data_IF_194557483991
#
_entry.id   IF_194557483991
#
_cell.length_a   1.000
_cell.length_b   1.000
_cell.length_c   1.000
_cell.angle_alpha   90.00
_cell.angle_beta   90.00
_cell.angle_gamma   90.00
#
_symmetry.space_group_name_H-M   'P 1'
#
loop_
_entity.id
_entity.type
_entity.pdbx_description
1 polymer ?
#
# COMPACT_ATOMS: atom_id res chain seq x y z
N UNK A 1 35.78 -4.66 6.11
CA UNK A 1 35.28 -4.90 4.98
C UNK A 1 36.17 -5.93 4.22
N UNK A 2 35.99 -6.84 3.38
CA UNK A 2 36.23 -7.56 2.54
C UNK A 2 37.18 -7.26 1.48
N UNK A 3 38.24 -7.80 0.47
CA UNK A 3 38.67 -6.98 -0.61
C UNK A 3 37.70 -7.33 -1.97
N UNK A 4 37.74 -6.57 -2.56
CA UNK A 4 36.94 -6.85 -3.38
C UNK A 4 37.26 -8.30 -4.18
N UNK A 5 36.36 -9.22 -4.99
CA UNK A 5 36.64 -10.57 -5.25
C UNK A 5 37.11 -11.34 -4.77
N UNK A 6 37.59 -11.23 -2.95
CA UNK A 6 37.80 -12.48 -1.44
C UNK A 6 36.51 -13.66 -1.86
N UNK A 7 37.32 -14.75 -1.92
CA UNK A 7 36.86 -16.21 -2.37
C UNK A 7 35.88 -16.66 -0.93
N UNK A 8 35.67 -16.01 0.12
CA UNK A 8 34.66 -15.97 0.76
C UNK A 8 33.69 -15.58 0.89
N UNK A 9 33.63 -14.28 0.37
CA UNK A 9 32.45 -13.43 -0.33
C UNK A 9 31.57 -13.84 -1.05
N UNK A 10 32.22 -14.34 -2.69
CA UNK A 10 32.06 -14.87 -3.62
C UNK A 10 31.32 -16.18 -3.09
N UNK A 11 31.78 -16.96 -2.53
CA UNK A 11 31.21 -18.46 -2.12
C UNK A 11 29.52 -18.25 -1.16
N UNK A 12 29.88 -17.27 0.01
CA UNK A 12 28.70 -16.76 0.75
C UNK A 12 27.47 -16.29 -0.86
N UNK A 13 28.00 -15.62 -0.89
CA UNK A 13 27.17 -14.99 -1.97
C UNK A 13 26.48 -15.94 -3.11
N UNK A 14 26.97 -16.97 -3.52
CA UNK A 14 27.13 -18.06 -3.95
C UNK A 14 26.11 -18.99 -3.57
N UNK A 15 26.38 -19.72 -2.56
CA UNK A 15 25.69 -20.27 -1.50
C UNK A 15 24.49 -20.06 -0.90
N UNK A 16 24.04 -18.65 -0.63
CA UNK A 16 23.02 -17.56 -0.28
C UNK A 16 22.30 -17.07 -0.99
N UNK A 17 22.80 -16.87 -2.51
CA UNK A 17 21.81 -16.66 -3.49
C UNK A 17 21.96 -15.03 -3.82
N UNK A 18 22.89 -14.18 -3.23
CA UNK A 18 23.02 -13.00 -2.66
C UNK A 18 22.76 -12.29 -3.85
N UNK A 19 23.94 -12.75 -4.62
CA UNK A 19 24.06 -12.42 -6.03
C UNK A 19 23.74 -12.98 -7.22
N UNK A 20 22.54 -13.83 -7.27
CA UNK A 20 22.10 -14.00 -8.77
C UNK A 20 21.55 -12.88 -9.79
N UNK A 21 21.97 -13.41 -10.84
CA UNK A 21 21.59 -12.50 -12.04
C UNK A 21 20.37 -12.77 -12.32
N UNK A 22 19.28 -11.78 -12.59
CA UNK A 22 18.19 -12.27 -13.56
C UNK A 22 18.59 -13.00 -14.88
N UNK A 23 18.20 -13.97 -15.21
CA UNK A 23 17.96 -14.80 -16.62
C UNK A 23 17.17 -13.15 -17.37
N UNK A 24 18.17 -13.28 -18.73
CA UNK A 24 17.53 -12.78 -20.09
C UNK A 24 16.30 -13.24 -20.66
N UNK A 25 14.89 -12.71 -20.77
CA UNK A 25 13.70 -12.99 -21.44
C UNK A 25 13.89 -13.20 -22.79
N UNK A 26 14.55 -14.05 -23.61
CA UNK A 26 14.41 -13.96 -24.72
C UNK A 26 13.48 -13.71 -25.11
N UNK A 27 13.16 -13.15 -26.75
CA UNK A 27 12.19 -12.62 -27.90
C UNK A 27 11.33 -13.77 -28.08
N UNK A 28 11.68 -15.28 -28.06
CA UNK A 28 11.41 -16.51 -28.62
C UNK A 28 10.22 -16.97 -27.18
N UNK A 29 11.06 -16.70 -26.04
CA UNK A 29 10.42 -17.19 -24.88
C UNK A 29 9.20 -15.85 -24.75
N UNK A 30 9.01 -14.52 -24.92
CA UNK A 30 8.21 -13.83 -24.41
C UNK A 30 7.05 -14.29 -25.24
N UNK A 31 6.92 -15.52 -26.14
CA UNK A 31 5.62 -15.35 -26.88
C UNK A 31 5.15 -17.01 -26.56
N UNK A 32 5.74 -17.68 -25.43
CA UNK A 32 5.27 -18.33 -24.78
C UNK A 32 4.14 -18.30 -23.59
N UNK A 33 3.18 -18.99 -23.08
CA UNK A 33 2.09 -19.27 -22.35
C UNK A 33 2.85 -18.95 -21.14
N UNK A 34 2.05 -18.02 -20.18
CA UNK A 34 2.76 -18.20 -19.02
C UNK A 34 2.01 -18.95 -18.41
N UNK A 35 2.38 -19.85 -17.60
CA UNK A 35 2.30 -21.07 -16.50
C UNK A 35 2.63 -20.59 -15.27
N UNK A 36 1.13 -20.81 -14.06
CA UNK A 36 1.47 -20.85 -12.67
C UNK A 36 1.57 -21.85 -11.69
N UNK A 37 2.39 -22.30 -11.31
CA UNK A 37 2.62 -23.12 -10.35
C UNK A 37 2.85 -22.63 -8.44
N UNK A 38 2.70 -24.05 -7.77
CA UNK A 38 3.37 -23.75 -6.16
C UNK A 38 4.92 -24.50 -6.59
N UNK A 39 5.84 -23.43 -5.78
CA UNK A 39 7.20 -24.39 -6.07
C UNK A 39 7.52 -24.23 -4.37
N UNK A 40 7.22 -26.18 -4.43
CA UNK A 40 6.99 -26.47 -3.00
C UNK A 40 8.90 -26.32 -2.39
N UNK A 41 8.61 -26.60 -1.05
CA UNK A 41 10.21 -26.52 -0.57
C UNK A 41 10.95 -27.81 -0.70
N UNK A 42 10.50 -29.02 -0.75
CA UNK A 42 10.80 -30.31 -1.71
C UNK A 42 11.42 -29.58 -2.94
N UNK A 43 10.52 -29.08 -3.51
CA UNK A 43 11.01 -28.90 -4.76
C UNK A 43 12.19 -27.33 -5.22
N UNK A 44 12.13 -26.54 -4.43
CA UNK A 44 13.45 -25.44 -4.35
C UNK A 44 14.54 -26.23 -3.78
N UNK A 45 15.05 -27.33 -2.93
CA UNK A 45 15.97 -28.47 -2.64
C UNK A 45 16.23 -29.03 -4.04
N UNK A 46 15.54 -29.86 -4.79
CA UNK A 46 15.45 -30.62 -5.22
C UNK A 46 15.52 -30.18 -7.20
N UNK A 47 15.49 -28.30 -7.22
CA UNK A 47 15.50 -27.67 -8.60
C UNK A 47 16.23 -26.32 -7.89
N UNK A 48 17.55 -26.77 -7.66
CA UNK A 48 18.50 -25.63 -6.88
C UNK A 48 18.45 -24.04 -8.37
N UNK A 49 18.37 -24.83 -9.48
CA UNK A 49 18.46 -23.40 -10.47
C UNK A 49 17.43 -22.53 -10.75
N UNK A 50 15.96 -23.30 -10.69
CA UNK A 50 14.90 -22.51 -10.38
C UNK A 50 14.88 -21.88 -9.19
N UNK A 51 15.13 -22.35 -8.22
CA UNK A 51 15.52 -21.74 -6.98
C UNK A 51 15.90 -20.00 -7.00
N UNK A 52 17.36 -20.01 -7.79
CA UNK A 52 18.21 -19.21 -8.00
C UNK A 52 17.27 -18.15 -8.59
N UNK A 53 16.73 -18.62 -9.63
CA UNK A 53 15.83 -17.79 -10.33
C UNK A 53 14.81 -16.78 -9.42
N UNK A 54 14.53 -18.02 -8.68
CA UNK A 54 13.15 -16.47 -8.04
C UNK A 54 13.39 -16.40 -6.91
N UNK A 55 14.81 -16.45 -6.55
CA UNK A 55 15.48 -15.55 -5.25
C UNK A 55 16.21 -14.78 -6.31
N UNK A 56 16.53 -14.50 -7.52
CA UNK A 56 17.32 -13.62 -7.57
C UNK A 56 16.32 -12.52 -7.95
N UNK A 57 15.04 -12.86 -8.74
CA UNK A 57 13.59 -11.38 -8.63
C UNK A 57 13.60 -11.14 -7.13
N UNK A 58 12.96 -12.02 -6.31
CA UNK A 58 13.34 -11.53 -4.43
C UNK A 58 14.58 -10.53 -4.54
N UNK A 59 15.24 -10.66 -4.72
CA UNK A 59 16.44 -9.66 -4.10
C UNK A 59 16.47 -8.43 -5.29
N UNK A 60 15.88 -9.01 -6.32
CA UNK A 60 16.44 -7.43 -7.17
C UNK A 60 14.69 -6.46 -6.84
N UNK A 61 13.83 -7.04 -6.51
CA UNK A 61 12.44 -6.37 -6.24
C UNK A 61 12.53 -5.91 -5.15
N UNK A 62 13.72 -6.09 -4.18
CA UNK A 62 13.22 -5.47 -2.11
C UNK A 62 14.62 -5.19 -1.99
N UNK A 63 14.07 -3.46 -1.20
CA UNK A 63 15.44 -2.95 -1.13
C UNK A 63 16.69 -3.96 0.13
N UNK A 64 16.18 -4.66 0.80
CA UNK A 64 16.58 -5.72 1.48
C UNK A 64 16.22 -6.95 1.90
N UNK A 65 17.38 -8.22 1.41
CA UNK A 65 17.14 -9.73 1.19
C UNK A 65 18.82 -10.00 1.96
N UNK A 66 18.08 -10.99 2.74
CA UNK A 66 19.36 -11.21 3.69
C UNK A 66 19.42 -12.74 3.88
N UNK A 67 20.14 -13.71 3.76
CA UNK A 67 20.51 -15.09 3.92
C UNK A 67 19.01 -15.56 5.28
N UNK A 68 18.67 -15.01 6.04
CA UNK A 68 17.79 -15.27 6.68
C UNK A 68 16.12 -15.84 6.07
N UNK A 69 16.41 -14.73 4.86
CA UNK A 69 14.99 -15.18 3.91
C UNK A 69 14.85 -16.39 3.40
N UNK A 70 15.65 -16.91 3.25
CA UNK A 70 16.48 -17.90 1.98
C UNK A 70 16.47 -19.10 3.05
N UNK A 71 16.40 -19.35 4.25
CA UNK A 71 16.07 -20.13 5.29
C UNK A 71 14.93 -20.06 5.79
N UNK A 72 14.08 -19.32 6.36
CA UNK A 72 13.15 -18.93 6.27
C UNK A 72 11.97 -19.80 5.16
N UNK A 73 12.40 -19.23 4.03
CA UNK A 73 11.46 -19.86 3.03
C UNK A 73 11.34 -21.83 2.60
N UNK A 74 12.56 -22.12 3.24
CA UNK A 74 13.25 -23.41 3.19
C UNK A 74 12.69 -24.12 4.60
N UNK A 75 12.29 -23.74 5.34
CA UNK A 75 12.25 -24.30 6.64
C UNK A 75 10.68 -23.65 7.63
N UNK A 76 10.18 -22.54 7.21
CA UNK A 76 8.82 -22.30 7.25
C UNK A 76 8.20 -22.82 6.55
N UNK A 77 7.22 -23.80 7.30
CA UNK A 77 6.05 -24.40 6.63
C UNK A 77 4.91 -23.49 6.34
N UNK A 78 4.29 -22.07 6.84
CA UNK A 78 3.41 -21.56 6.90
C UNK A 78 3.86 -20.74 5.58
N UNK A 79 5.03 -20.50 5.01
CA UNK A 79 5.76 -19.72 4.05
C UNK A 79 5.40 -20.78 2.56
N UNK A 80 5.14 -20.21 1.76
CA UNK A 80 4.62 -20.67 0.13
C UNK A 80 4.97 -19.33 -0.81
N UNK A 81 5.66 -20.15 -1.89
CA UNK A 81 6.41 -19.61 -2.76
C UNK A 81 5.60 -19.87 -4.14
N UNK A 82 4.88 -19.18 -4.59
CA UNK A 82 3.95 -19.64 -5.92
C UNK A 82 4.91 -18.44 -7.24
N UNK A 83 5.07 -19.38 -8.64
CA UNK A 83 5.69 -19.06 -9.14
C UNK A 83 4.88 -18.59 -10.95
N UNK A 84 5.50 -17.82 -11.21
CA UNK A 84 4.96 -18.00 -12.96
C UNK A 84 6.06 -18.13 -13.51
N UNK A 85 6.11 -18.82 -14.97
CA UNK A 85 7.32 -18.58 -16.09
C UNK A 85 6.46 -18.75 -17.29
N UNK A 86 7.61 -18.29 -18.11
CA UNK A 86 7.70 -17.97 -19.65
C UNK A 86 8.14 -19.05 -20.20
N UNK A 87 7.93 -20.64 -20.44
CA UNK A 87 9.17 -21.11 -21.09
C UNK A 87 9.94 -21.76 -19.77
N UNK A 88 11.14 -22.10 -19.53
CA UNK A 88 11.89 -21.97 -18.53
C UNK A 88 12.02 -20.68 -17.87
N UNK A 89 12.06 -19.72 -17.83
CA UNK A 89 11.99 -18.42 -17.26
C UNK A 89 11.24 -18.28 -16.46
N UNK A 90 11.67 -18.07 -15.09
CA UNK A 90 10.74 -17.34 -14.15
C UNK A 90 10.64 -15.71 -13.90
N UNK A 91 9.23 -15.95 -14.29
CA UNK A 91 9.21 -14.09 -14.71
C UNK A 91 8.43 -13.81 -13.87
N UNK A 92 7.97 -13.85 -12.88
CA UNK A 92 7.41 -13.57 -11.64
C UNK A 92 7.18 -14.31 -10.16
N UNK A 93 7.03 -14.37 -9.11
CA UNK A 93 6.72 -14.83 -8.07
C UNK A 93 5.83 -14.19 -7.32
N UNK A 94 5.41 -14.71 -5.96
CA UNK A 94 5.03 -14.18 -4.72
C UNK A 94 5.48 -15.02 -3.66
N UNK A 95 5.86 -14.03 -2.42
CA UNK A 95 6.14 -15.44 -1.21
C UNK A 95 4.56 -14.67 -0.06
N UNK A 96 4.46 -15.47 0.16
CA UNK A 96 3.38 -15.47 1.18
C UNK A 96 3.31 -16.19 2.36
N UNK A 97 2.58 -16.09 3.25
CA UNK A 97 3.06 -16.98 4.74
C UNK A 97 1.13 -16.59 5.65
N UNK A 98 0.81 -18.10 6.02
CA UNK A 98 -0.21 -18.41 6.36
C UNK A 98 -0.49 -17.43 7.81
N UNK A 99 -1.42 -17.04 8.00
CA UNK A 99 -1.53 -16.09 9.60
C UNK A 99 -2.57 -16.25 10.12
N UNK A 100 -3.05 -15.97 10.89
CA UNK A 100 -4.36 -16.36 12.01
C UNK A 100 -4.81 -17.20 12.51
N UNK A 101 -5.87 -17.92 12.30
CA UNK A 101 -6.59 -18.85 13.59
C UNK A 101 -6.00 -19.11 14.77
N UNK A 102 -5.47 -17.89 15.37
CA UNK A 102 -5.42 -17.82 16.97
C UNK A 102 -6.50 -18.40 17.88
N UNK A 103 -6.21 -18.93 18.66
CA UNK A 103 -7.03 -19.25 19.81
C UNK A 103 -7.41 -17.74 21.09
N UNK A 104 -8.39 -17.98 21.49
CA UNK A 104 -9.29 -16.74 22.66
C UNK A 104 -8.61 -16.31 23.50
N UNK A 105 -7.54 -17.42 23.86
CA UNK A 105 -6.85 -16.96 24.79
C UNK A 105 -5.30 -15.91 24.75
N UNK A 106 -4.77 -16.38 23.60
CA UNK A 106 -3.63 -15.55 22.51
C UNK A 106 -4.58 -14.23 21.91
N UNK A 107 -5.67 -14.35 21.68
CA UNK A 107 -6.34 -12.75 21.00
C UNK A 107 -6.66 -11.85 22.29
N UNK A 108 -7.22 -12.79 23.43
CA UNK A 108 -7.32 -11.83 24.50
C UNK A 108 -5.69 -10.71 25.27
N UNK A 109 -4.96 -11.84 24.96
CA UNK A 109 -3.48 -11.23 25.29
C UNK A 109 -3.19 -10.35 24.59
N UNK A 110 -2.90 -10.63 23.01
CA UNK A 110 -2.55 -9.46 22.33
C UNK A 110 -3.60 -8.24 22.36
N UNK A 111 -4.91 -8.25 22.54
CA UNK A 111 -5.42 -6.71 22.56
C UNK A 111 -4.73 -6.62 24.04
N UNK A 112 -4.75 -6.94 25.40
CA UNK A 112 -4.09 -6.41 26.72
C UNK A 112 -2.79 -5.94 26.18
N UNK A 113 -2.18 -6.19 25.27
CA UNK A 113 -1.06 -5.71 24.64
C UNK A 113 -0.23 -7.15 25.62
N UNK A 114 -0.15 -7.76 26.45
CA UNK A 114 1.20 -8.64 26.79
C UNK A 114 1.58 -10.12 25.93
N UNK A 115 1.14 -10.21 24.99
CA UNK A 115 1.70 -10.82 23.69
C UNK A 115 1.49 -10.53 22.38
N UNK A 116 2.99 -10.77 21.78
CA UNK A 116 2.62 -10.77 20.51
C UNK A 116 3.37 -12.09 19.28
N UNK A 117 2.66 -12.52 19.41
CA UNK A 117 3.18 -13.75 18.41
C UNK A 117 3.77 -13.44 17.30
N UNK A 118 5.00 -13.99 16.98
CA UNK A 118 5.60 -13.91 15.71
C UNK A 118 4.98 -14.50 14.73
N UNK A 119 5.26 -14.39 13.44
CA UNK A 119 4.61 -14.60 12.20
C UNK A 119 3.26 -14.19 11.78
N UNK A 120 2.69 -13.50 12.78
CA UNK A 120 0.76 -13.43 12.46
C UNK A 120 0.70 -11.27 12.56
N UNK A 121 1.59 -10.88 11.85
CA UNK A 121 1.62 -9.29 11.56
C UNK A 121 -0.06 -8.74 11.71
N UNK A 122 -0.85 -9.26 10.44
CA UNK A 122 -2.27 -8.75 10.09
C UNK A 122 -3.41 -9.15 10.97
N UNK A 123 -3.17 -10.01 11.82
CA UNK A 123 -4.16 -10.54 12.83
C UNK A 123 -3.95 -10.05 13.83
N UNK A 124 -2.49 -9.63 14.55
CA UNK A 124 -2.32 -9.24 15.46
C UNK A 124 -2.41 -7.31 15.47
N UNK A 125 -1.98 -6.51 14.06
CA UNK A 125 -2.58 -5.57 14.04
C UNK A 125 -3.88 -5.19 14.16
N UNK A 126 -4.98 -5.76 13.44
CA UNK A 126 -6.21 -5.98 13.70
C UNK A 126 -6.93 -6.39 15.09
N UNK A 127 -6.50 -6.62 15.89
CA UNK A 127 -6.92 -7.31 17.22
C UNK A 127 -6.20 -6.10 17.96
N UNK A 128 -5.17 -5.91 17.98
CA UNK A 128 -4.19 -4.76 19.32
C UNK A 128 -5.13 -3.37 18.54
N UNK A 129 -4.77 -2.83 17.45
CA UNK A 129 -4.56 -1.71 17.35
C UNK A 129 -5.86 -0.95 16.56
N UNK A 130 -7.28 -1.92 15.62
CA UNK A 130 -7.68 -1.94 15.47
C UNK A 130 -9.07 -2.40 16.38
N UNK A 131 -8.81 -3.38 17.37
CA UNK A 131 -9.88 -4.10 18.31
C UNK A 131 -10.63 -4.99 17.40
N UNK A 132 -10.38 -6.06 16.52
CA UNK A 132 -11.09 -6.37 15.39
C UNK A 132 -11.00 -7.88 15.31
N UNK A 133 -10.93 -8.08 16.64
CA UNK A 133 -10.58 -9.98 17.20
C UNK A 133 -11.26 -10.77 16.57
N UNK A 134 -12.59 -10.66 15.44
CA UNK A 134 -13.14 -11.67 14.70
C UNK A 134 -11.77 -12.08 13.25
N UNK A 135 -11.06 -10.76 12.91
CA UNK A 135 -10.52 -11.05 11.79
C UNK A 135 -8.66 -12.31 12.32
N UNK A 136 -8.95 -11.98 13.76
CA UNK A 136 -7.41 -12.91 14.32
C UNK A 136 -7.93 -14.71 14.37
N UNK A 137 -9.10 -14.91 14.18
CA UNK A 137 -9.56 -16.13 14.64
C UNK A 137 -9.72 -16.91 12.94
N UNK A 138 -9.96 -15.79 12.25
CA UNK A 138 -9.91 -15.83 10.68
C UNK A 138 -8.67 -16.47 10.09
N UNK A 139 -8.74 -17.59 9.48
CA UNK A 139 -7.27 -17.66 8.27
C UNK A 139 -6.95 -16.75 7.48
N UNK A 140 -5.35 -16.26 7.46
CA UNK A 140 -4.99 -15.08 6.38
C UNK A 140 -3.74 -15.96 5.63
N UNK A 141 -3.56 -15.39 3.87
CA UNK A 141 -2.49 -15.12 3.39
C UNK A 141 -2.04 -13.94 3.78
N UNK A 142 -0.73 -13.52 3.82
CA UNK A 142 -0.24 -12.28 3.44
C UNK A 142 0.70 -12.33 2.50
N UNK A 143 1.00 -11.51 1.63
CA UNK A 143 1.23 -11.40 0.92
C UNK A 143 3.01 -10.56 1.11
N UNK A 144 3.96 -11.42 1.71
CA UNK A 144 5.40 -10.43 1.76
C UNK A 144 6.34 -9.81 0.77
N UNK A 145 5.96 -11.01 -0.23
CA UNK A 145 6.21 -10.12 -1.37
C UNK A 145 5.74 -10.53 -2.64
N UNK A 146 5.69 -9.63 -4.29
CA UNK A 146 5.67 -9.86 -5.28
C UNK A 146 6.19 -9.64 -5.97
N UNK A 147 7.37 -9.95 -6.92
CA UNK A 147 7.98 -9.28 -7.80
C UNK A 147 7.53 -9.87 -8.89
N UNK A 148 7.80 -8.96 -10.74
CA UNK A 148 7.65 -9.76 -11.89
C UNK A 148 9.21 -8.76 -12.17
N UNK A 149 9.72 -9.84 -13.40
CA UNK A 149 10.69 -9.62 -14.36
C UNK A 149 10.63 -7.77 -14.87
N UNK A 150 11.96 -7.37 -14.35
CA UNK A 150 11.96 -6.04 -15.36
C UNK A 150 11.88 -5.51 -16.50
N UNK A 151 11.47 -6.39 -17.19
CA UNK A 151 10.99 -7.08 -18.76
C UNK A 151 10.25 -7.33 -18.98
N UNK A 152 9.20 -7.75 -18.04
CA UNK A 152 7.65 -8.37 -18.03
C UNK A 152 6.56 -7.32 -17.37
N UNK A 153 7.81 -6.94 -16.67
CA UNK A 153 6.48 -5.86 -16.00
C UNK A 153 5.33 -5.11 -16.99
N UNK A 154 4.52 -4.15 -16.10
CA UNK A 154 3.39 -3.32 -17.08
C UNK A 154 2.80 -4.44 -17.75
N UNK A 155 2.49 -5.76 -17.92
CA UNK A 155 2.25 -6.75 -18.66
C UNK A 155 1.04 -7.42 -18.15
N UNK A 156 0.42 -7.20 -16.93
CA UNK A 156 -0.44 -7.52 -15.70
C UNK A 156 0.02 -9.27 -15.29
N UNK A 157 1.13 -9.00 -15.31
CA UNK A 157 1.40 -10.55 -14.83
C UNK A 157 1.71 -10.75 -13.43
N UNK A 158 1.82 -9.36 -12.32
CA UNK A 158 1.50 -9.21 -11.52
C UNK A 158 0.15 -9.87 -10.77
N UNK A 159 -0.51 -8.92 -11.32
CA UNK A 159 -2.35 -9.26 -11.34
C UNK A 159 -2.61 -10.71 -11.54
N UNK A 160 -2.20 -11.50 -12.38
CA UNK A 160 -2.15 -12.90 -12.61
C UNK A 160 -2.05 -13.62 -11.45
N UNK A 161 -0.61 -13.33 -11.06
CA UNK A 161 0.20 -14.05 -10.31
C UNK A 161 -1.13 -13.95 -8.95
N UNK A 162 -1.67 -13.00 -8.69
CA UNK A 162 -2.21 -12.71 -7.52
C UNK A 162 -4.03 -13.39 -7.50
N UNK A 163 -4.36 -13.78 -8.99
CA UNK A 163 -5.15 -13.92 -9.34
C UNK A 163 -5.54 -15.66 -9.02
N UNK A 164 -4.09 -16.51 -9.43
CA UNK A 164 -3.83 -17.73 -9.69
C UNK A 164 -3.68 -17.99 -8.02
N UNK A 165 -2.75 -17.69 -7.24
CA UNK A 165 -2.38 -17.65 -6.08
C UNK A 165 -4.18 -17.64 -5.31
N UNK A 166 -4.62 -16.97 -5.38
CA UNK A 166 -6.14 -17.04 -4.40
C UNK A 166 -6.76 -17.78 -4.87
N UNK A 167 -6.70 -18.46 -6.04
CA UNK A 167 -7.80 -19.28 -6.38
C UNK A 167 -7.01 -20.58 -6.61
N UNK A 168 -5.73 -20.59 -5.68
CA UNK A 168 -5.51 -22.32 -5.29
C UNK A 168 -5.13 -22.29 -3.86
N UNK A 169 -4.99 -20.76 -3.28
CA UNK A 169 -5.12 -20.73 -1.55
C UNK A 169 -6.04 -20.04 -0.81
N UNK A 170 -6.67 -20.80 -0.54
CA UNK A 170 -7.96 -20.29 0.19
C UNK A 170 -7.80 -19.97 1.93
N UNK A 171 -8.38 -18.97 2.02
CA UNK A 171 -8.18 -18.16 3.19
C UNK A 171 -9.43 -17.70 3.53
N UNK A 172 -9.87 -17.37 4.81
CA UNK A 172 -11.01 -16.41 4.66
C UNK A 172 -10.44 -14.73 4.22
N UNK A 173 -9.74 -14.10 4.30
CA UNK A 173 -9.01 -13.13 3.62
C UNK A 173 -7.50 -13.07 3.52
N UNK A 174 -7.33 -11.93 2.49
CA UNK A 174 -5.52 -12.00 1.81
C UNK A 174 -5.05 -10.69 2.53
N UNK A 175 -3.98 -10.39 2.79
CA UNK A 175 -3.27 -8.96 3.59
C UNK A 175 -2.03 -8.82 2.66
N UNK A 176 -1.59 -7.37 3.04
CA UNK A 176 0.06 -7.45 2.65
C UNK A 176 0.50 -6.35 3.45
N UNK A 177 1.60 -5.70 3.63
CA UNK A 177 1.88 -4.58 4.16
C UNK A 177 3.25 -4.21 3.41
N UNK A 178 3.19 -3.13 2.99
CA UNK A 178 4.50 -2.56 2.55
C UNK A 178 4.39 -1.08 2.70
N UNK A 179 6.03 -0.49 2.20
CA UNK A 179 6.42 1.02 2.32
C UNK A 179 5.36 1.20 0.74
N UNK A 180 4.28 2.35 1.19
CA UNK A 180 3.51 3.02 0.22
C UNK A 180 4.34 3.95 -0.65
N UNK A 181 4.37 4.00 -2.08
CA UNK A 181 4.69 4.65 -2.52
C UNK A 181 3.40 4.83 -3.92
N UNK A 182 3.78 5.55 -4.80
CA UNK A 182 2.33 6.34 -5.80
C UNK A 182 2.62 5.02 -6.91
N UNK A 183 3.57 4.56 -7.02
CA UNK A 183 3.87 3.35 -8.01
C UNK A 183 2.59 1.97 -7.74
N UNK A 184 3.00 1.75 -6.43
CA UNK A 184 2.68 0.29 -5.78
C UNK A 184 1.22 0.20 -5.48
N UNK A 185 0.53 1.57 -4.63
CA UNK A 185 -1.14 1.56 -4.08
C UNK A 185 -1.70 1.37 -5.32
N UNK A 186 -1.69 2.04 -6.24
CA UNK A 186 -2.55 1.60 -7.74
C UNK A 186 -2.29 0.01 -7.90
N UNK A 187 -1.99 -0.57 -7.92
CA UNK A 187 -1.39 -1.80 -8.19
C UNK A 187 -2.30 -2.97 -7.49
N UNK A 188 -2.19 -2.42 -6.04
CA UNK A 188 -2.72 -3.64 -4.92
C UNK A 188 -4.78 -2.77 -5.17
N UNK A 189 -4.56 -1.33 -5.01
CA UNK A 189 -6.34 -0.97 -5.42
C UNK A 189 -6.96 -1.87 -6.29
N UNK A 190 -6.19 -1.66 -7.58
CA UNK A 190 -6.97 -2.83 -9.18
C UNK A 190 -6.97 -4.10 -8.71
N UNK A 191 -6.36 -4.27 -7.25
CA UNK A 191 -6.39 -6.09 -7.02
C UNK A 191 -7.18 -5.98 -5.88
N UNK A 192 -7.97 -5.21 -6.03
CA UNK A 192 -9.27 -5.15 -4.99
C UNK A 192 -8.70 -5.58 -3.49
N UNK A 193 -7.32 -5.10 -3.07
CA UNK A 193 -7.06 -4.58 -1.74
C UNK A 193 -7.49 -3.50 -0.94
N UNK A 194 -8.32 -3.37 -0.27
CA UNK A 194 -8.42 -2.21 0.66
C UNK A 194 -7.70 -1.55 1.43
N UNK A 195 -7.23 -0.66 1.93
CA UNK A 195 -6.19 -0.01 2.98
C UNK A 195 -7.12 0.45 4.10
N UNK A 196 -6.77 -0.65 5.16
CA UNK A 196 -7.29 -0.77 6.71
C UNK A 196 -6.18 -0.15 7.52
N UNK A 197 -5.30 -0.31 7.65
CA UNK A 197 -4.17 1.07 8.09
C UNK A 197 -3.10 1.86 7.79
N UNK A 198 -2.67 2.67 7.90
CA UNK A 198 -1.28 3.55 7.53
C UNK A 198 -0.50 3.69 8.77
N UNK A 199 0.99 3.39 9.00
CA UNK A 199 1.96 3.98 9.32
C UNK A 199 1.90 5.43 9.74
N UNK A 200 1.94 5.61 11.05
CA UNK A 200 2.26 7.21 11.86
C UNK A 200 3.94 7.76 11.29
N UNK A 201 4.75 6.68 10.96
CA UNK A 201 6.24 6.74 11.05
C UNK A 201 6.77 6.38 9.81
N UNK A 202 7.82 7.06 8.88
CA UNK A 202 8.62 6.65 8.01
C UNK A 202 9.30 5.52 8.70
N UNK A 203 9.26 4.38 7.69
CA UNK A 203 10.58 3.62 8.04
C UNK A 203 11.93 3.77 7.82
N UNK A 204 12.75 3.41 8.64
CA UNK A 204 14.23 3.93 8.06
C UNK A 204 14.89 3.62 7.53
N UNK A 205 14.38 2.50 6.33
CA UNK A 205 15.39 1.90 5.28
C UNK A 205 14.48 2.00 4.10
N UNK A 206 13.26 2.15 3.88
CA UNK A 206 12.39 2.00 3.03
C UNK A 206 12.66 3.83 2.99
N UNK A 207 12.61 4.55 3.74
CA UNK A 207 11.78 5.66 3.60
C UNK A 207 10.19 6.01 3.70
N UNK A 208 9.47 4.92 3.62
CA UNK A 208 8.18 5.06 3.31
C UNK A 208 7.37 5.03 4.24
N UNK A 209 5.96 5.36 4.28
CA UNK A 209 5.18 5.18 5.70
C UNK A 209 4.38 3.09 4.78
N UNK A 210 4.50 2.70 6.07
CA UNK A 210 3.67 1.28 6.21
C UNK A 210 2.21 1.55 5.86
N UNK A 211 1.68 0.26 4.96
CA UNK A 211 0.42 0.64 4.22
C UNK A 211 -0.02 -0.66 4.80
N UNK A 212 -0.88 -1.11 5.51
CA UNK A 212 -1.58 -2.49 5.80
C UNK A 212 -2.91 -2.06 4.42
N UNK A 213 -3.10 -3.38 3.87
CA UNK A 213 -3.94 -3.60 2.74
C UNK A 213 -4.67 -5.28 3.03
N UNK A 214 -6.03 -5.17 3.04
CA UNK A 214 -6.89 -6.72 2.88
C UNK A 214 -7.62 -6.60 1.95
N UNK A 215 -8.10 -8.33 1.28
CA UNK A 215 -9.09 -8.28 0.30
C UNK A 215 -9.60 -9.88 1.12
N UNK A 216 -10.88 -9.84 0.67
CA UNK A 216 -11.52 -10.64 1.56
C UNK A 216 -12.93 -10.36 0.71
N UNK A 217 -13.74 -11.60 0.93
CA UNK A 217 -15.63 -11.37 0.38
C UNK A 217 -16.08 -11.48 1.81
N UNK A 218 -17.13 -11.18 1.67
CA UNK A 218 -18.05 -11.15 3.34
C UNK A 218 -17.33 -11.23 4.55
N UNK A 219 -16.58 -9.98 4.51
CA UNK A 219 -16.03 -10.01 5.83
C UNK A 219 -16.75 -8.85 6.83
N UNK A 220 -17.65 -9.91 7.80
CA UNK A 220 -17.97 -8.56 8.77
C UNK A 220 -17.48 -7.51 9.18
N UNK A 221 -16.28 -7.72 9.61
CA UNK A 221 -15.65 -6.57 10.20
C UNK A 221 -14.74 -5.40 9.34
N UNK A 222 -15.07 -5.96 7.76
CA UNK A 222 -14.22 -5.00 6.74
C UNK A 222 -14.83 -3.27 6.76
N UNK A 223 -16.37 -3.23 6.93
CA UNK A 223 -16.82 -1.58 7.20
C UNK A 223 -16.15 -1.09 8.29
N UNK A 224 -16.24 -2.09 9.17
CA UNK A 224 -15.65 -1.23 10.73
C UNK A 224 -14.13 -1.25 10.45
N UNK A 225 -13.28 -1.59 10.01
CA UNK A 225 -12.36 -1.50 9.51
C UNK A 225 -11.93 0.19 8.27
N UNK A 226 -12.77 0.05 7.52
CA UNK A 226 -12.41 1.06 6.87
C UNK A 226 -12.91 2.31 7.28
N UNK A 227 -14.01 2.29 8.31
CA UNK A 227 -14.32 3.54 8.92
C UNK A 227 -13.14 3.82 10.18
N UNK A 228 -12.56 2.98 10.33
CA UNK A 228 -11.86 3.61 11.44
C UNK A 228 -10.43 3.35 10.65
N UNK A 229 -10.44 2.93 9.76
CA UNK A 229 -8.88 3.72 8.44
C UNK A 229 -9.15 5.36 8.09
N UNK A 230 -10.39 5.61 7.92
CA UNK A 230 -10.80 6.92 7.27
C UNK A 230 -10.51 7.72 8.18
N UNK A 231 -10.97 7.38 9.44
CA UNK A 231 -11.12 8.42 10.63
C UNK A 231 -9.59 8.77 11.27
N UNK A 232 -9.14 7.58 11.45
CA UNK A 232 -7.73 7.69 11.83
C UNK A 232 -6.58 8.69 10.67
N UNK A 233 -6.54 7.74 9.55
CA UNK A 233 -5.54 8.46 8.50
C UNK A 233 -5.69 10.18 8.05
N UNK A 234 -6.99 10.46 8.13
CA UNK A 234 -7.94 11.88 8.18
C UNK A 234 -7.00 12.39 9.12
N UNK A 235 -7.24 12.30 10.18
CA UNK A 235 -7.11 12.96 11.77
C UNK A 235 -5.44 13.33 11.40
N UNK A 236 -4.60 11.92 11.16
CA UNK A 236 -3.34 11.65 11.54
C UNK A 236 -2.45 12.92 9.80
N UNK A 237 -3.53 13.25 9.03
CA UNK A 237 -2.36 14.26 8.06
C UNK A 237 -2.07 15.33 8.64
N UNK A 238 -2.58 16.06 9.01
CA UNK A 238 -2.19 17.31 10.09
C UNK A 238 -1.52 17.33 11.20
N UNK A 239 -0.87 15.95 11.33
CA UNK A 239 -0.03 15.44 12.67
C UNK A 239 1.04 14.81 11.87
N UNK A 240 1.29 13.24 12.53
CA UNK A 240 2.19 12.04 11.69
C UNK A 240 2.56 12.31 10.56
N UNK A 241 1.37 12.38 9.33
CA UNK A 241 1.48 12.16 8.09
C UNK A 241 1.61 13.63 7.33
N UNK A 242 2.21 14.64 7.95
CA UNK A 242 2.50 15.96 7.23
C UNK A 242 3.19 15.98 5.97
N UNK A 243 4.40 14.93 6.16
CA UNK A 243 4.74 14.59 5.03
C UNK A 243 4.87 13.44 4.03
N UNK A 244 3.54 12.78 4.21
CA UNK A 244 2.95 12.10 3.01
C UNK A 244 2.93 12.60 1.85
N UNK A 245 3.61 12.21 1.22
CA UNK A 245 3.40 12.91 -0.51
C UNK A 245 1.99 12.95 -1.01
N UNK A 246 1.23 14.31 -1.67
CA UNK A 246 -0.03 14.57 -2.20
C UNK A 246 -0.59 13.65 -2.76
N UNK A 247 0.18 13.16 -3.88
CA UNK A 247 -0.10 11.98 -5.01
C UNK A 247 -0.44 10.55 -4.15
N UNK A 248 0.08 10.32 -3.01
CA UNK A 248 -0.61 9.12 -2.20
C UNK A 248 -1.69 9.48 -1.38
N UNK A 249 -1.76 10.59 -1.22
CA UNK A 249 -2.98 11.00 -0.70
C UNK A 249 -4.09 10.70 -1.52
N UNK A 250 -4.05 11.71 -2.81
CA UNK A 250 -5.02 11.74 -3.89
C UNK A 250 -5.57 10.27 -4.22
N UNK A 251 -4.50 9.06 -4.36
CA UNK A 251 -4.77 8.11 -4.39
C UNK A 251 -5.85 7.08 -3.33
N UNK A 252 -5.40 7.84 -2.11
CA UNK A 252 -6.39 6.92 -1.01
C UNK A 252 -7.56 7.32 -0.96
N UNK A 253 -7.65 8.63 -1.25
CA UNK A 253 -9.00 9.77 -1.12
C UNK A 253 -10.43 8.58 -1.67
N UNK A 254 -10.16 8.34 -2.47
CA UNK A 254 -11.46 7.57 -2.86
C UNK A 254 -11.38 6.09 -2.32
N UNK A 255 -10.96 5.72 -1.67
CA UNK A 255 -10.70 4.84 -0.45
C UNK A 255 -11.66 4.73 0.73
N UNK A 256 -11.77 6.53 1.09
CA UNK A 256 -12.19 7.06 1.89
C UNK A 256 -13.84 7.16 2.46
N UNK A 257 -14.17 6.42 3.50
CA UNK A 257 -15.46 5.91 3.68
C UNK A 257 -16.26 7.79 4.18
N UNK A 258 -17.23 7.94 3.76
CA UNK A 258 -17.40 8.94 4.26
C UNK A 258 -17.97 9.18 5.91
N UNK A 259 -17.21 10.22 6.49
CA UNK A 259 -17.07 10.58 7.93
C UNK A 259 -18.93 11.36 8.17
N UNK A 260 -19.50 11.25 9.32
CA UNK A 260 -20.60 12.27 9.57
C UNK A 260 -19.64 13.79 9.70
N UNK A 261 -20.33 14.92 8.92
CA UNK A 261 -20.04 16.07 8.02
C UNK A 261 -20.91 16.90 9.53
N UNK A 262 -20.36 18.17 9.69
CA UNK A 262 -21.04 19.38 10.10
C UNK A 262 -22.12 20.18 8.65
N UNK A 263 -23.06 20.97 8.93
CA UNK A 263 -23.59 21.62 7.73
C UNK A 263 -22.43 22.40 7.66
N UNK A 264 -22.13 22.14 5.87
CA UNK A 264 -21.18 23.00 5.14
C UNK A 264 -21.96 24.56 4.88
N UNK A 265 -21.14 25.10 5.29
CA UNK A 265 -21.64 26.93 4.58
C UNK A 265 -20.93 27.29 3.23
N UNK A 266 -21.94 26.39 2.30
CA UNK A 266 -21.19 26.47 0.92
C UNK A 266 -21.27 28.19 0.13
N UNK A 267 -21.98 29.03 1.12
CA UNK A 267 -21.88 30.25 0.38
C UNK A 267 -20.84 31.15 1.26
N UNK A 268 -20.09 30.83 2.40
CA UNK A 268 -18.87 31.12 3.01
C UNK A 268 -17.65 30.55 2.21
N UNK A 269 -17.57 29.36 1.83
CA UNK A 269 -16.84 28.49 0.78
C UNK A 269 -16.78 29.69 -0.52
N UNK A 270 -17.60 29.98 -1.04
CA UNK A 270 -17.73 30.24 -2.64
C UNK A 270 -17.37 32.39 -1.95
N UNK A 271 -17.94 32.54 -1.20
CA UNK A 271 -17.43 34.12 -0.77
C UNK A 271 -15.84 33.80 -0.83
N UNK A 272 -14.85 33.21 0.11
CA UNK A 272 -13.63 32.90 0.37
C UNK A 272 -13.09 32.90 -1.23
N UNK A 273 -13.73 32.10 -2.25
CA UNK A 273 -12.86 31.82 -3.15
C UNK A 273 -13.13 32.95 -4.44
N UNK A 274 -13.85 33.68 -3.94
CA UNK A 274 -13.92 35.23 -4.85
C UNK A 274 -13.12 36.37 -4.20
N UNK A 275 -12.59 35.86 -2.89
CA UNK A 275 -11.67 36.91 -2.46
C UNK A 275 -12.92 37.77 -1.53
N UNK A 276 -13.26 37.79 -0.90
CA UNK A 276 -15.00 38.29 0.03
C UNK A 276 -14.53 37.31 1.73
N UNK A 277 -13.71 36.34 1.94
CA UNK A 277 -13.07 36.36 3.15
C UNK A 277 -11.95 35.88 3.38
N UNK A 278 -11.53 35.88 4.43
CA UNK A 278 -10.30 35.54 4.99
C UNK A 278 -9.72 33.65 5.30
N UNK A 279 -8.68 33.10 5.16
CA UNK A 279 -8.60 31.84 5.03
C UNK A 279 -9.26 31.49 6.45
N UNK A 280 -8.52 31.90 7.51
CA UNK A 280 -9.15 30.96 8.76
C UNK A 280 -10.54 31.29 9.45
N UNK A 281 -10.91 32.17 8.93
CA UNK A 281 -12.22 32.28 8.71
C UNK A 281 -13.33 30.85 8.21
N UNK A 282 -12.84 30.39 7.59
CA UNK A 282 -13.12 29.20 6.33
C UNK A 282 -12.45 27.83 6.30
N UNK A 283 -11.61 27.57 7.06
CA UNK A 283 -9.95 26.83 6.95
C UNK A 283 -11.12 25.88 7.52
N UNK A 284 -12.38 25.67 8.49
CA UNK A 284 -12.48 24.56 9.31
C UNK A 284 -13.67 23.46 7.68
N UNK A 285 -14.68 24.60 7.59
CA UNK A 285 -15.27 24.47 6.48
C UNK A 285 -14.71 23.86 5.16
N UNK A 286 -13.62 24.42 5.04
CA UNK A 286 -12.53 24.04 3.17
C UNK A 286 -12.33 22.59 3.94
N UNK A 287 -11.50 22.28 4.85
CA UNK A 287 -11.11 20.63 5.57
C UNK A 287 -12.63 19.88 5.29
N UNK A 288 -13.78 20.34 6.15
CA UNK A 288 -15.01 19.09 5.52
C UNK A 288 -15.55 19.37 4.59
N UNK A 289 -15.33 20.04 3.40
CA UNK A 289 -16.04 20.11 2.14
C UNK A 289 -15.26 19.44 1.63
N UNK A 290 -13.89 19.83 1.66
CA UNK A 290 -12.94 18.93 0.76
C UNK A 290 -13.20 17.24 1.00
N UNK A 291 -13.60 16.81 2.45
CA UNK A 291 -13.31 15.36 2.61
C UNK A 291 -14.64 14.72 2.06
N UNK A 292 -15.83 15.54 2.46
CA UNK A 292 -17.42 15.62 1.94
C UNK A 292 -17.09 14.95 0.57
N UNK A 293 -16.43 16.12 -0.44
CA UNK A 293 -16.70 15.53 -1.59
C UNK A 293 -15.09 15.02 -2.42
N UNK A 294 -13.84 15.06 -1.91
CA UNK A 294 -13.05 13.98 -2.23
C UNK A 294 -13.50 12.58 -3.10
N UNK A 295 -14.78 11.50 -2.48
CA UNK A 295 -14.34 10.73 -3.25
C UNK A 295 -15.16 10.65 -4.40
N UNK A 296 -15.84 12.18 -5.04
CA UNK A 296 -16.47 12.40 -5.92
C UNK A 296 -15.47 12.94 -7.10
N UNK A 297 -14.47 13.45 -6.72
CA UNK A 297 -13.67 14.12 -7.78
C UNK A 297 -12.80 13.04 -8.08
N UNK A 298 -12.41 13.14 -9.91
CA UNK A 298 -11.41 12.69 -10.27
C UNK A 298 -9.79 12.77 -9.86
N UNK A 299 -9.65 14.28 -9.39
CA UNK A 299 -8.04 14.29 -8.77
C UNK A 299 -8.50 15.47 -7.88
N UNK A 300 -7.95 15.86 -7.32
CA UNK A 300 -7.67 16.95 -5.78
C UNK A 300 -6.64 17.39 -6.17
N UNK A 301 -6.38 18.51 -6.04
CA UNK A 301 -4.83 18.88 -6.68
C UNK A 301 -3.75 19.48 -5.27
N UNK A 302 -2.93 18.86 -5.59
CA UNK A 302 -1.46 18.79 -4.43
C UNK A 302 -1.73 19.52 -3.58
N UNK A 303 -1.61 21.13 -4.16
CA UNK A 303 -2.17 22.06 -3.45
C UNK A 303 -3.19 22.70 -2.42
N UNK A 304 -4.10 21.87 -2.59
CA UNK A 304 -5.57 21.89 -1.77
C UNK A 304 -5.34 20.53 -0.77
N UNK A 305 -4.39 19.56 -1.12
CA UNK A 305 -4.39 18.39 0.07
C UNK A 305 -3.26 19.00 1.06
N UNK A 306 -2.16 19.87 0.14
CA UNK A 306 -0.92 20.51 1.45
C UNK A 306 -1.54 21.09 2.40
N UNK A 307 -2.51 22.21 1.75
CA UNK A 307 -2.45 23.35 2.74
C UNK A 307 -3.66 23.37 2.92
N UNK A 308 -5.06 22.51 2.72
CA UNK A 308 -6.24 22.25 3.71
C UNK A 308 -6.15 21.30 4.28
N UNK A 309 -5.66 19.54 3.95
CA UNK A 309 -6.07 18.90 4.36
C UNK A 309 -5.02 18.13 5.31
N UNK A 310 -3.12 18.73 4.75
CA UNK A 310 -2.34 18.67 5.77
C UNK A 310 -2.32 19.43 6.29
N UNK A 311 -2.60 20.89 6.67
CA UNK A 311 -2.50 21.80 6.99
C UNK A 311 -1.44 22.47 7.37
N UNK A 312 -0.65 22.18 6.20
CA UNK A 312 0.86 23.31 5.78
C UNK A 312 0.66 24.69 6.34
N UNK A 313 1.94 25.31 6.29
CA UNK A 313 2.34 26.64 6.90
C UNK A 313 1.95 27.21 5.06
N UNK A 314 1.53 28.29 5.10
CA UNK A 314 2.03 29.01 3.70
C UNK A 314 3.06 29.01 3.33
N UNK A 315 4.27 29.00 3.96
CA UNK A 315 5.48 29.60 3.84
C UNK A 315 6.09 27.61 3.23
N UNK A 316 5.59 26.94 4.05
CA UNK A 316 6.03 25.67 3.05
C UNK A 316 5.21 25.24 2.02
N UNK A 317 4.31 25.47 1.66
CA UNK A 317 3.45 25.14 0.27
C UNK A 317 3.93 26.36 -0.31
N UNK A 318 4.79 27.86 -0.42
CA UNK A 318 5.06 28.41 -1.09
C UNK A 318 6.10 27.58 -1.73
N UNK A 319 7.24 27.37 -0.50
CA UNK A 319 8.14 26.22 -0.86
C UNK A 319 8.05 25.23 -1.89
N UNK A 320 7.53 24.37 -1.33
CA UNK A 320 7.14 23.32 -2.10
C UNK A 320 6.33 23.51 -3.45
N UNK A 321 5.31 24.42 -3.84
CA UNK A 321 4.87 24.67 -5.19
C UNK A 321 5.47 26.16 -6.09
N UNK A 322 6.77 26.16 -5.30
CA UNK A 322 7.39 26.84 -6.35
C UNK A 322 7.07 28.85 -5.93
N UNK A 323 5.99 28.97 -5.34
CA UNK A 323 5.20 30.24 -5.36
C UNK A 323 6.17 31.07 -4.68
N UNK A 324 5.99 32.32 -4.94
CA UNK A 324 6.62 33.80 -4.06
C UNK A 324 6.31 34.20 -2.70
N UNK A 325 5.22 33.40 -2.31
CA UNK A 325 4.83 33.28 -0.96
C UNK A 325 3.14 33.54 -0.40
N UNK A 326 2.63 33.51 0.65
CA UNK A 326 1.57 33.86 1.28
C UNK A 326 0.08 33.89 -0.16
N UNK A 327 0.65 34.92 -0.22
CA UNK A 327 -0.54 36.21 -1.27
C UNK A 327 -0.52 35.16 -2.41
N UNK A 328 0.55 34.65 -3.12
CA UNK A 328 0.48 33.96 -4.21
C UNK A 328 -0.28 32.17 -4.20
N UNK A 329 0.19 31.59 -2.93
CA UNK A 329 0.09 30.80 -2.37
C UNK A 329 -2.13 30.77 -2.31
N UNK A 330 -2.35 31.34 -1.65
CA UNK A 330 -3.48 31.68 -1.39
C UNK A 330 -4.57 32.13 -2.39
N UNK A 331 -3.68 32.93 -3.49
CA UNK A 331 -4.22 33.09 -4.65
C UNK A 331 -4.58 32.09 -5.50
N UNK A 332 -3.88 30.74 -5.58
CA UNK A 332 -3.88 29.62 -6.39
C UNK A 332 -5.02 28.61 -5.44
N UNK A 333 -5.15 28.63 -3.92
CA UNK A 333 -6.28 28.20 -3.55
C UNK A 333 -7.33 28.26 -3.99
N UNK A 334 -7.66 29.40 -4.19
CA UNK A 334 -8.74 30.44 -4.51
C UNK A 334 -9.17 29.90 -5.74
N UNK A 335 -8.46 30.19 -6.90
CA UNK A 335 -8.60 30.03 -7.59
C UNK A 335 -9.18 28.24 -8.39
N UNK A 336 -8.19 27.37 -7.61
CA UNK A 336 -8.75 26.48 -7.28
C UNK A 336 -10.21 25.65 -7.00
N UNK A 337 -10.25 26.39 -5.72
CA UNK A 337 -11.46 25.95 -5.27
C UNK A 337 -12.97 26.33 -5.51
N UNK A 338 -12.46 27.42 -6.51
CA UNK A 338 -13.63 28.33 -7.32
C UNK A 338 -13.94 27.48 -8.75
N UNK A 339 -12.81 26.48 -9.13
CA UNK A 339 -13.13 25.50 -10.36
C UNK A 339 -13.31 24.23 -9.76
N UNK A 340 -13.20 23.65 -8.34
CA UNK A 340 -14.12 22.90 -7.95
C UNK A 340 -15.66 22.94 -8.11
N UNK A 341 -15.91 24.42 -7.46
CA UNK A 341 -17.26 24.51 -6.94
C UNK A 341 -18.07 24.40 -8.37
N UNK A 342 -17.08 25.15 -9.42
CA UNK A 342 -17.88 24.98 -10.67
C UNK A 342 -18.24 23.75 -11.25
N UNK A 343 -17.11 22.57 -11.07
CA UNK A 343 -17.32 21.71 -11.85
C UNK A 343 -18.17 20.79 -10.67
N UNK A 344 -18.50 20.96 -9.66
CA UNK A 344 -20.07 20.25 -9.03
C UNK A 344 -21.10 20.53 -8.86
N UNK A 345 -20.90 22.09 -9.11
CA UNK A 345 -22.08 22.73 -9.97
C UNK A 345 -22.90 22.18 -11.54
N UNK A 346 -21.84 22.08 -12.24
CA UNK A 346 -22.51 20.94 -13.42
C UNK A 346 -22.79 20.01 -13.32
N UNK A 347 -21.74 19.18 -12.28
CA UNK A 347 -22.35 17.40 -12.18
C UNK A 347 -23.77 17.40 -11.91
N UNK A 348 -24.37 18.55 -10.80
CA UNK A 348 -25.90 18.03 -10.14
C UNK A 348 -26.93 18.75 -11.06
N UNK A 349 -26.53 19.58 -12.09
CA UNK A 349 -27.89 20.79 -12.94
C UNK A 349 -27.56 19.25 -14.50
N UNK A 350 -28.11 18.04 -13.86
CA UNK A 350 -28.35 17.82 -15.00
C UNK A 350 -30.09 17.43 -15.01
N UNK A 351 -30.77 17.60 -16.19
CA UNK A 351 -31.97 18.31 -16.51
C UNK A 351 -33.01 17.41 -15.63
N UNK A 352 -33.94 17.97 -15.41
CA UNK A 352 -35.76 17.08 -14.94
C UNK A 352 -36.22 16.38 -16.21
#
# INVERSE_FOLDING_TARGET
RWAAGDALEQWQNQVFLLQSELPEVALEQAREPLSFSLFSQPECVEQPERLAQVFALLVNAHYQTSPNDLFALLQDEAMTLFVAYQGEVCVGCVLAVREGELDAPTIEAIQLGTRRPKGHLTPVTLANQLGISQAARQSCWRILRIAVHPDCQRQGIGSQLLTHFIAQHHADYYATSFGVSEDLLPFWLANHFVPIKLGSHRDQASGCYSLLMVRGEHLDWLEQAKQQFSAHWIFELSDSLQALEPQIIQQLLPSTVALPQPLIPLELIERYARGGANYESVAVWLYAWLLATAPSLESLSPLLISKILQRKSWAACAEQFQLSGKRQVEQAVRTEILALLVNLQCKYTLPI
#
